data_IF_980760497791
#
_entry.id   IF_980760497791
#
_cell.length_a   1.000
_cell.length_b   1.000
_cell.length_c   1.000
_cell.angle_alpha   90.00
_cell.angle_beta   90.00
_cell.angle_gamma   90.00
#
_symmetry.space_group_name_H-M   'P 1'
#
loop_
_entity.id
_entity.type
_entity.pdbx_description
1 polymer ?
#
# COMPACT_ATOMS: atom_id res chain seq x y z
N UNK A 1 23.54 27.61 24.98
CA UNK A 1 23.51 26.96 23.64
C UNK A 1 23.93 25.32 23.73
N UNK A 2 22.50 24.96 23.73
CA UNK A 2 22.12 23.58 23.67
C UNK A 2 21.80 22.95 22.44
N UNK A 3 22.99 21.99 22.30
CA UNK A 3 22.75 21.10 21.14
C UNK A 3 22.71 19.96 21.12
N UNK A 4 20.92 19.58 20.88
CA UNK A 4 20.09 18.28 20.99
C UNK A 4 20.42 17.52 20.02
N UNK A 5 21.25 16.91 20.22
CA UNK A 5 21.65 15.79 19.16
C UNK A 5 20.48 14.06 19.67
N UNK A 6 19.33 14.04 19.33
CA UNK A 6 18.96 12.88 19.59
C UNK A 6 18.59 11.82 17.81
N UNK A 7 19.18 11.90 17.48
CA UNK A 7 19.26 10.29 16.44
C UNK A 7 17.86 9.75 16.93
N UNK A 8 16.93 8.75 16.56
CA UNK A 8 16.19 8.11 16.36
C UNK A 8 15.92 7.46 15.30
N UNK A 9 16.44 6.46 15.26
CA UNK A 9 16.62 5.53 13.78
C UNK A 9 15.17 4.59 13.46
N UNK A 10 14.54 5.28 12.11
CA UNK A 10 13.60 4.53 11.69
C UNK A 10 13.65 3.50 10.82
N UNK A 11 14.35 2.23 11.44
CA UNK A 11 14.65 1.02 10.21
C UNK A 11 13.19 0.05 10.70
N UNK A 12 12.38 0.69 9.67
CA UNK A 12 11.38 0.23 8.99
C UNK A 12 11.77 -1.05 8.38
N UNK A 13 12.12 -2.48 8.74
CA UNK A 13 13.07 -3.13 7.85
C UNK A 13 11.62 -3.84 8.05
N UNK A 14 9.94 -3.92 7.72
CA UNK A 14 9.61 -4.93 7.76
C UNK A 14 9.83 -6.23 6.57
N UNK A 15 10.79 -6.83 7.23
CA UNK A 15 11.18 -8.68 6.65
C UNK A 15 9.65 -9.78 6.89
N UNK A 16 9.13 -9.00 5.83
CA UNK A 16 7.98 -10.12 5.57
C UNK A 16 8.88 -10.94 5.06
N UNK A 17 8.93 -12.52 5.70
CA UNK A 17 8.45 -13.75 5.19
C UNK A 17 8.29 -14.34 3.87
N UNK A 18 8.62 -14.25 2.78
CA UNK A 18 8.35 -15.08 1.89
C UNK A 18 7.97 -16.18 1.50
N UNK A 19 6.41 -16.29 2.10
CA UNK A 19 5.46 -17.09 2.59
C UNK A 19 4.56 -16.88 1.10
N UNK A 20 4.30 -17.81 0.13
CA UNK A 20 3.38 -17.28 -0.99
C UNK A 20 2.21 -18.17 -0.88
N UNK A 21 1.69 -18.02 0.26
CA UNK A 21 0.29 -16.99 1.02
C UNK A 21 -0.06 -15.98 0.42
N UNK A 22 -1.37 -15.87 0.45
CA UNK A 22 -2.29 -15.23 -0.15
C UNK A 22 -2.38 -14.45 1.00
N UNK A 23 -2.07 -13.26 2.14
CA UNK A 23 -2.41 -12.54 2.80
C UNK A 23 -3.54 -11.51 2.79
N UNK A 24 -4.38 -11.17 3.68
CA UNK A 24 -5.47 -10.12 3.59
C UNK A 24 -4.22 -8.55 4.31
N UNK A 25 -4.52 -8.01 3.19
CA UNK A 25 -3.63 -6.39 3.46
C UNK A 25 -4.93 -5.30 2.84
N UNK A 26 -5.25 -4.25 3.63
CA UNK A 26 -5.78 -2.65 3.61
C UNK A 26 -4.73 -1.74 2.35
N UNK A 27 -4.84 -1.43 1.57
CA UNK A 27 -4.04 -0.58 0.50
C UNK A 27 -4.91 0.87 0.63
N UNK A 28 -4.15 2.17 0.97
CA UNK A 28 -4.56 3.05 0.99
C UNK A 28 -4.21 3.35 -0.68
N UNK A 29 -5.70 4.30 -1.65
CA UNK A 29 -5.69 4.27 -2.86
C UNK A 29 -4.84 5.44 -2.99
N UNK A 30 -5.09 6.35 -3.73
CA UNK A 30 -4.40 7.43 -4.42
C UNK A 30 -5.73 8.98 -3.78
N UNK A 31 -5.58 9.84 -3.64
CA UNK A 31 -6.57 11.16 -3.90
C UNK A 31 -6.35 11.51 -5.53
N UNK A 32 -5.73 10.52 -6.48
CA UNK A 32 -5.81 11.16 -8.12
C UNK A 32 -6.84 10.71 -8.50
N UNK A 33 -7.52 11.19 -9.98
CA UNK A 33 -8.47 10.65 -10.58
C UNK A 33 -8.06 10.71 -12.13
N UNK A 34 -7.27 9.57 -12.36
CA UNK A 34 -8.27 8.37 -12.02
C UNK A 34 -6.86 7.63 -11.01
N UNK A 35 -7.44 6.93 -10.40
CA UNK A 35 -6.47 6.51 -9.07
C UNK A 35 -5.49 5.23 -9.66
N UNK A 36 -3.94 5.51 -9.73
CA UNK A 36 -3.20 4.75 -10.33
C UNK A 36 -2.85 3.40 -9.42
N UNK A 37 -3.56 3.38 -8.06
CA UNK A 37 -3.38 2.05 -7.31
C UNK A 37 -4.61 1.38 -7.56
N UNK A 38 -5.33 2.11 -8.16
CA UNK A 38 -6.85 1.30 -8.56
C UNK A 38 -6.81 0.61 -9.77
N UNK A 39 -6.51 0.92 -10.26
CA UNK A 39 -5.99 0.96 -11.88
C UNK A 39 -4.83 -0.73 -11.93
N UNK A 40 -4.10 -0.56 -10.84
CA UNK A 40 -2.83 -1.48 -11.15
C UNK A 40 -3.66 -2.58 -9.75
N UNK A 41 -4.42 -2.53 -8.94
CA UNK A 41 -5.49 -3.89 -8.46
C UNK A 41 -6.01 -4.47 -9.61
N UNK A 42 -6.78 -3.57 -10.50
CA UNK A 42 -7.82 -4.47 -12.04
C UNK A 42 -6.62 -5.14 -11.97
N UNK A 43 -5.87 -4.48 -12.88
CA UNK A 43 -4.59 -5.29 -13.80
C UNK A 43 -4.41 -6.31 -13.28
N UNK A 44 -4.04 -6.47 -11.61
CA UNK A 44 -3.66 -8.20 -10.77
C UNK A 44 -4.60 -8.82 -10.82
N UNK A 45 -5.64 -8.08 -10.45
CA UNK A 45 -7.61 -8.69 -10.21
C UNK A 45 -7.04 -9.90 -11.58
N UNK A 46 -7.29 -8.83 -12.78
CA UNK A 46 -7.35 -9.45 -14.39
C UNK A 46 -6.28 -10.89 -14.53
N UNK A 47 -5.14 -10.59 -13.55
CA UNK A 47 -4.33 -11.54 -13.67
C UNK A 47 -4.07 -12.99 -13.15
N UNK A 48 -4.94 -12.57 -12.14
CA UNK A 48 -5.48 -13.80 -10.89
C UNK A 48 -4.28 -13.54 -9.68
N UNK A 49 -3.54 -12.73 -9.90
CA UNK A 49 -2.38 -12.28 -8.65
C UNK A 49 -3.26 -11.66 -7.47
N UNK A 50 -4.58 -10.64 -7.26
CA UNK A 50 -5.17 -10.33 -6.04
C UNK A 50 -6.33 -11.19 -6.38
N UNK A 51 -7.11 -11.38 -5.25
CA UNK A 51 -8.41 -11.80 -4.66
C UNK A 51 -8.92 -11.18 -3.65
N UNK A 52 -10.53 -10.96 -3.87
CA UNK A 52 -11.01 -10.57 -2.82
C UNK A 52 -11.27 -8.94 -2.39
N UNK A 53 -10.77 -8.31 -3.72
CA UNK A 53 -10.91 -6.92 -3.68
C UNK A 53 -12.47 -6.44 -3.47
N UNK A 54 -12.32 -5.52 -2.63
CA UNK A 54 -13.48 -4.64 -2.07
C UNK A 54 -12.79 -3.13 -1.82
N UNK A 55 -13.44 -2.33 -2.87
CA UNK A 55 -13.33 -1.07 -2.61
C UNK A 55 -14.03 0.12 -1.67
N UNK A 56 -13.67 0.67 -0.61
CA UNK A 56 -14.06 1.46 -0.14
C UNK A 56 -14.24 2.89 -0.68
N UNK A 57 -14.87 3.52 -1.05
CA UNK A 57 -15.24 4.70 -1.49
C UNK A 57 -15.13 5.80 -0.37
N UNK A 58 -14.14 5.97 0.68
CA UNK A 58 -14.18 7.03 1.78
C UNK A 58 -13.03 7.76 1.29
N UNK A 59 -12.58 8.56 1.96
CA UNK A 59 -11.22 9.71 1.50
C UNK A 59 -9.97 9.82 2.87
N UNK A 60 -9.26 9.12 2.66
CA UNK A 60 -8.53 8.50 1.67
C UNK A 60 -9.57 7.37 1.26
N UNK A 61 -9.16 7.44 -0.26
CA UNK A 61 -9.94 5.56 -0.87
C UNK A 61 -8.91 4.47 -0.05
N UNK A 62 -9.82 3.69 0.00
CA UNK A 62 -9.26 1.92 0.71
C UNK A 62 -9.76 0.90 0.09
N UNK A 63 -9.07 0.13 -0.28
CA UNK A 63 -8.45 -0.89 -0.70
C UNK A 63 -8.50 -2.08 0.05
N UNK A 64 -9.13 -3.66 0.19
CA UNK A 64 -9.07 -4.26 0.76
C UNK A 64 -8.83 -5.59 -0.13
N UNK A 65 -8.33 -6.23 0.15
CA UNK A 65 -7.33 -7.38 -1.17
C UNK A 65 -7.00 -8.43 -0.48
N UNK A 66 -6.35 -9.52 -1.44
CA UNK A 66 -5.76 -10.72 -0.57
C UNK A 66 -4.47 -11.06 -2.21
N UNK A 67 -3.59 -10.88 -1.29
CA UNK A 67 -2.33 -10.74 -2.56
C UNK A 67 -1.18 -11.51 -1.58
N UNK A 68 -0.01 -12.06 -2.90
CA UNK A 68 1.33 -12.17 -1.96
C UNK A 68 1.69 -10.84 -1.31
N UNK A 69 2.64 -10.94 -0.71
CA UNK A 69 3.45 -9.92 -0.06
C UNK A 69 3.93 -9.04 -1.09
N UNK A 70 4.96 -10.08 -2.19
CA UNK A 70 5.46 -9.16 -3.30
C UNK A 70 4.48 -8.08 -3.92
N UNK A 71 3.26 -8.36 -4.53
CA UNK A 71 2.12 -7.79 -5.12
C UNK A 71 1.57 -6.27 -3.87
N UNK A 72 1.80 -6.80 -2.64
CA UNK A 72 1.37 -5.76 -1.82
C UNK A 72 2.46 -5.12 -1.43
N UNK A 73 3.76 -4.91 -1.73
CA UNK A 73 4.62 -4.48 -1.63
C UNK A 73 5.20 -3.61 -2.92
N UNK A 74 4.42 -4.25 -4.05
CA UNK A 74 4.39 -3.53 -5.37
C UNK A 74 3.40 -2.46 -5.59
N UNK A 75 1.92 -2.42 -4.88
CA UNK A 75 0.89 -1.94 -4.98
C UNK A 75 1.44 -0.79 -4.08
N UNK A 76 2.50 -0.84 -2.88
CA UNK A 76 2.62 -0.06 -1.80
C UNK A 76 3.71 0.99 -2.25
N UNK A 77 4.37 0.60 -3.00
CA UNK A 77 5.38 1.24 -3.85
C UNK A 77 5.00 2.30 -5.17
N UNK A 78 3.87 2.24 -5.35
CA UNK A 78 3.30 3.20 -6.12
C UNK A 78 2.93 4.86 -5.92
N UNK A 79 3.60 5.58 -6.58
CA UNK A 79 4.05 6.85 -5.63
C UNK A 79 2.64 7.29 -6.04
N UNK A 80 2.22 7.76 -4.45
CA UNK A 80 0.76 8.30 -3.94
C UNK A 80 1.13 10.05 -4.41
N UNK A 81 0.46 11.04 -4.62
CA UNK A 81 0.66 12.38 -4.49
C UNK A 81 -0.22 12.25 -2.78
N UNK A 82 0.60 12.18 -1.32
CA UNK A 82 0.12 12.57 -0.38
C UNK A 82 -0.70 13.51 -0.23
N UNK A 83 -1.96 13.77 -0.26
CA UNK A 83 -2.79 14.79 -0.05
C UNK A 83 -2.28 15.23 1.04
N UNK A 84 -1.39 15.94 1.29
CA UNK A 84 -1.35 16.78 2.56
C UNK A 84 -1.66 16.24 3.87
N UNK A 85 -1.40 15.29 4.55
CA UNK A 85 -1.52 15.13 6.04
C UNK A 85 -0.82 16.30 6.69
N UNK A 86 -1.68 17.56 6.98
CA UNK A 86 -0.98 18.60 7.65
C UNK A 86 -1.66 18.32 8.87
#
# INVERSE_FOLDING_TARGET
MYISLIGCEVTDKSMSEKSDSLIDALIIGSAESPDPVLKRVDELEKRGRVRDVVVYESSPLQIHLKATAEVIEELNNIPRIEGNLR
#
